data_IF_971830835048
#
_entry.id   IF_971830835048
#
_cell.length_a   1.000
_cell.length_b   1.000
_cell.length_c   1.000
_cell.angle_alpha   90.00
_cell.angle_beta   90.00
_cell.angle_gamma   90.00
#
_symmetry.space_group_name_H-M   'P 1'
#
loop_
_entity.id
_entity.type
_entity.pdbx_description
1 polymer ?
#
# COMPACT_ATOMS: atom_id res chain seq x y z
N UNK A 1 -62.19 2.43 -9.17
CA UNK A 1 -62.19 3.09 -8.14
C UNK A 1 -61.62 2.41 -6.68
N UNK A 2 -60.33 3.34 -6.57
CA UNK A 2 -59.70 3.10 -5.18
C UNK A 2 -58.91 2.02 -4.95
N UNK A 3 -57.53 2.01 -4.44
CA UNK A 3 -56.80 1.00 -4.17
C UNK A 3 -56.68 1.59 -2.66
N UNK A 4 -56.11 0.37 -1.64
CA UNK A 4 -56.08 0.35 -0.15
C UNK A 4 -54.75 -0.66 0.21
N UNK A 5 -54.07 0.28 0.66
CA UNK A 5 -52.64 -0.06 1.16
C UNK A 5 -52.80 -1.19 2.53
N UNK A 6 -52.03 -2.26 2.62
CA UNK A 6 -51.23 -2.75 4.04
C UNK A 6 -50.03 -2.94 3.99
N UNK A 7 -49.46 -2.00 4.86
CA UNK A 7 -47.74 -1.96 5.60
C UNK A 7 -48.07 -2.41 6.73
N UNK A 8 -47.67 -3.45 7.39
CA UNK A 8 -47.46 -4.10 8.55
C UNK A 8 -46.47 -3.29 8.97
N UNK A 9 -46.21 -2.60 10.07
CA UNK A 9 -45.17 -2.14 10.85
C UNK A 9 -44.65 -3.25 12.42
N UNK A 10 -43.59 -4.29 12.48
CA UNK A 10 -43.72 -4.76 13.53
C UNK A 10 -42.99 -4.53 14.45
N UNK A 11 -42.61 -3.75 15.31
CA UNK A 11 -41.41 -3.64 16.30
C UNK A 11 -41.54 -4.92 17.43
N UNK A 12 -40.77 -5.30 18.16
CA UNK A 12 -40.71 -6.45 19.49
C UNK A 12 -40.37 -5.05 20.79
N UNK A 13 -41.27 -5.48 21.76
CA UNK A 13 -42.11 -4.93 22.95
C UNK A 13 -40.68 -4.97 24.14
N UNK A 14 -40.06 -4.54 24.87
CA UNK A 14 -39.56 -4.05 25.95
C UNK A 14 -40.94 -5.32 27.19
N UNK A 15 -39.93 -5.70 28.13
CA UNK A 15 -40.30 -6.42 29.52
C UNK A 15 -38.99 -6.31 30.35
N UNK A 16 -39.25 -5.63 31.51
CA UNK A 16 -39.73 -5.83 32.64
C UNK A 16 -39.62 -6.95 33.14
N UNK A 17 -39.44 -7.64 34.29
CA UNK A 17 -38.48 -7.07 35.64
C UNK A 17 -37.74 -7.38 36.67
N UNK A 18 -37.10 -7.50 37.68
CA UNK A 18 -37.44 -8.03 39.03
C UNK A 18 -36.37 -7.42 39.94
N UNK A 19 -36.81 -6.44 40.57
CA UNK A 19 -36.55 -5.33 41.59
C UNK A 19 -36.35 -6.77 42.77
N UNK A 20 -34.97 -6.49 43.41
CA UNK A 20 -35.11 -6.79 45.11
C UNK A 20 -33.52 -6.21 45.46
N UNK A 21 -33.63 -5.72 46.44
CA UNK A 21 -32.32 -4.56 47.03
C UNK A 21 -32.40 -5.91 48.08
N UNK A 22 -31.09 -5.50 49.25
CA UNK A 22 -30.95 -4.81 50.01
C UNK A 22 -29.34 -4.80 50.57
N UNK A 23 -29.10 -3.32 51.09
CA UNK A 23 -28.34 -3.34 51.81
C UNK A 23 -26.52 -3.54 52.36
N UNK A 24 -25.85 -2.73 52.02
CA UNK A 24 -24.54 -2.72 53.03
C UNK A 24 -23.00 -2.73 53.03
N UNK A 25 -22.69 -1.11 52.35
CA UNK A 25 -21.44 -0.65 53.56
C UNK A 25 -20.05 -0.64 52.49
N UNK A 26 -19.44 0.37 52.74
CA UNK A 26 -17.86 0.54 52.56
C UNK A 26 -17.30 1.27 51.59
N UNK A 27 -16.24 2.61 52.00
CA UNK A 27 -16.16 3.18 51.29
C UNK A 27 -14.91 3.52 51.35
N UNK A 28 -14.33 3.73 49.96
CA UNK A 28 -12.75 4.25 50.11
C UNK A 28 -11.48 3.06 50.20
N UNK A 29 -10.63 3.13 48.31
CA UNK A 29 -9.30 3.68 48.22
C UNK A 29 -8.42 3.04 48.45
N UNK A 30 -7.40 2.18 48.12
CA UNK A 30 -6.59 2.08 48.28
C UNK A 30 -5.53 1.68 46.60
N UNK A 31 -4.76 2.87 46.15
CA UNK A 31 -3.56 3.01 45.46
C UNK A 31 -2.96 2.01 45.43
N UNK A 32 -2.68 1.83 44.17
CA UNK A 32 -1.25 1.35 43.63
C UNK A 32 -0.02 0.96 44.11
N UNK A 33 1.04 0.08 44.50
CA UNK A 33 2.32 0.16 44.19
C UNK A 33 2.66 -1.51 45.00
N UNK A 34 2.98 -2.32 44.00
CA UNK A 34 3.85 -3.65 43.63
C UNK A 34 4.91 -3.80 43.68
N UNK A 35 6.45 -3.45 43.52
CA UNK A 35 7.33 -3.49 42.53
C UNK A 35 8.90 -3.21 43.76
N UNK A 36 9.46 -4.34 44.02
CA UNK A 36 10.23 -4.28 45.02
C UNK A 36 11.57 -3.81 44.64
N UNK A 37 12.37 -2.74 45.17
CA UNK A 37 13.87 -2.59 45.22
C UNK A 37 14.71 -3.49 44.95
N UNK A 38 15.67 -3.27 44.58
CA UNK A 38 17.29 -4.00 44.48
C UNK A 38 18.30 -3.31 44.88
N UNK A 39 19.10 -3.50 45.48
CA UNK A 39 20.01 -3.00 46.74
C UNK A 39 21.37 -1.89 45.98
N UNK A 40 21.90 -1.37 46.93
CA UNK A 40 22.67 -0.54 46.79
C UNK A 40 24.51 -0.75 46.60
N UNK A 41 25.35 -0.13 46.16
CA UNK A 41 26.54 0.10 46.17
C UNK A 41 26.89 1.44 44.99
N UNK A 42 28.05 2.09 46.25
CA UNK A 42 29.19 2.89 46.03
C UNK A 42 29.48 3.40 45.21
N UNK A 43 30.32 4.93 45.16
CA UNK A 43 30.85 5.92 45.77
C UNK A 43 31.70 6.42 45.35
N UNK A 44 31.72 7.96 45.66
CA UNK A 44 32.63 8.82 44.81
C UNK A 44 34.02 8.38 44.23
N UNK A 45 34.48 9.55 43.47
CA UNK A 45 36.33 10.01 43.08
C UNK A 45 36.63 9.80 42.15
N UNK A 46 37.46 10.63 41.00
CA UNK A 46 37.89 11.73 41.32
C UNK A 46 38.51 12.71 39.97
N UNK A 47 38.46 13.54 40.11
CA UNK A 47 39.01 14.15 38.59
C UNK A 47 40.51 13.89 38.00
N UNK A 48 40.62 14.04 37.09
CA UNK A 48 41.59 14.36 36.24
C UNK A 48 41.64 14.97 34.59
N UNK A 49 41.38 15.95 34.09
CA UNK A 49 41.71 16.33 32.96
C UNK A 49 43.25 16.60 32.55
N UNK A 50 44.09 17.00 31.69
CA UNK A 50 43.55 16.73 30.01
C UNK A 50 44.68 16.08 29.77
N UNK A 51 43.81 15.78 28.14
CA UNK A 51 45.00 15.19 27.21
C UNK A 51 44.34 15.57 25.73
N UNK A 52 44.70 16.43 25.27
CA UNK A 52 44.57 16.79 23.83
C UNK A 52 45.24 15.96 23.02
N UNK A 53 44.61 15.04 22.36
CA UNK A 53 45.12 14.30 21.21
C UNK A 53 44.55 14.57 20.03
N UNK A 54 45.47 15.31 19.69
CA UNK A 54 44.72 15.43 17.31
C UNK A 54 44.92 14.45 17.09
N UNK A 55 43.71 13.58 16.90
CA UNK A 55 43.44 12.81 16.10
C UNK A 55 43.55 13.24 14.65
N UNK A 56 44.32 13.19 13.99
CA UNK A 56 44.06 13.28 12.20
C UNK A 56 42.75 13.12 11.73
N UNK A 57 42.60 13.97 10.94
CA UNK A 57 41.58 13.65 10.09
C UNK A 57 41.98 13.18 8.87
N UNK A 58 41.94 11.88 8.28
CA UNK A 58 41.90 11.24 7.35
C UNK A 58 40.32 10.52 6.75
N UNK A 59 39.87 11.08 5.88
CA UNK A 59 38.79 10.49 5.20
C UNK A 59 39.15 8.97 4.77
N UNK A 60 37.44 8.52 4.99
CA UNK A 60 36.99 7.27 4.55
C UNK A 60 35.65 7.94 3.56
N UNK A 61 36.01 9.01 2.81
CA UNK A 61 34.70 8.78 1.82
C UNK A 61 34.94 7.77 1.02
N UNK A 62 34.21 6.69 1.19
CA UNK A 62 34.02 5.80 -0.37
C UNK A 62 34.19 6.37 -1.66
N UNK A 63 35.21 6.51 -1.97
CA UNK A 63 35.29 6.99 -2.94
C UNK A 63 34.62 5.91 -4.35
N UNK A 64 33.34 6.44 -4.28
CA UNK A 64 32.95 5.63 -5.78
C UNK A 64 34.15 6.43 -6.99
N UNK A 65 34.66 6.01 -7.32
CA UNK A 65 35.93 6.49 -8.85
C UNK A 65 35.15 6.40 -9.62
N UNK A 66 34.36 7.30 -9.99
CA UNK A 66 33.73 7.23 -10.93
C UNK A 66 34.54 7.22 -12.56
N UNK A 67 35.09 6.23 -12.72
CA UNK A 67 36.39 5.85 -13.58
C UNK A 67 35.14 6.24 -14.66
N UNK A 68 35.19 7.73 -14.75
CA UNK A 68 34.37 8.36 -15.98
C UNK A 68 35.37 7.90 -17.35
N UNK A 69 34.92 6.56 -18.24
CA UNK A 69 35.97 5.76 -18.92
C UNK A 69 36.72 6.78 -19.39
N UNK A 70 37.80 6.49 -19.97
CA UNK A 70 38.75 8.22 -20.50
C UNK A 70 38.14 7.54 -22.05
N UNK A 71 37.41 6.61 -22.60
CA UNK A 71 36.75 6.31 -23.58
C UNK A 71 35.47 7.61 -23.77
N UNK A 72 34.40 8.11 -22.38
CA UNK A 72 33.54 8.85 -23.28
C UNK A 72 34.25 10.23 -22.92
N UNK A 73 35.57 10.90 -22.28
CA UNK A 73 36.32 11.91 -22.35
C UNK A 73 36.78 12.00 -23.54
N UNK A 74 37.65 11.04 -24.56
CA UNK A 74 37.98 10.93 -25.74
C UNK A 74 36.94 11.13 -26.40
N UNK A 75 35.70 10.46 -26.59
CA UNK A 75 34.68 10.46 -27.03
C UNK A 75 34.10 11.71 -26.85
N UNK A 76 34.33 12.46 -26.16
CA UNK A 76 33.25 14.15 -26.18
C UNK A 76 34.61 15.06 -26.44
N UNK A 77 36.03 14.36 -26.38
CA UNK A 77 36.64 15.64 -26.74
C UNK A 77 37.03 15.72 -28.35
N UNK A 78 36.64 14.32 -28.84
CA UNK A 78 36.73 13.99 -30.38
C UNK A 78 35.55 14.53 -31.19
N UNK A 79 34.63 14.22 -30.47
CA UNK A 79 32.71 14.97 -30.99
C UNK A 79 33.15 16.00 -31.05
N UNK A 80 33.92 16.94 -30.13
CA UNK A 80 33.73 18.71 -29.96
C UNK A 80 34.76 19.28 -31.06
N UNK A 81 36.04 18.05 -31.31
CA UNK A 81 37.10 19.29 -31.94
C UNK A 81 36.58 18.95 -33.46
N UNK A 82 36.11 18.38 -34.11
CA UNK A 82 35.90 17.56 -35.29
C UNK A 82 34.80 17.61 -36.37
N UNK A 83 33.97 19.08 -35.47
CA UNK A 83 32.33 18.83 -36.20
C UNK A 83 32.24 20.35 -37.28
N UNK A 84 32.23 20.22 -37.94
CA UNK A 84 31.82 21.42 -38.72
C UNK A 84 29.82 21.31 -39.11
N UNK A 85 29.34 22.82 -38.66
CA UNK A 85 28.20 23.33 -38.54
C UNK A 85 26.84 22.01 -38.92
N UNK A 86 27.60 21.39 -40.27
CA UNK A 86 26.04 20.57 -40.79
C UNK A 86 26.13 19.18 -40.01
N UNK A 87 26.90 18.33 -39.38
CA UNK A 87 27.39 17.33 -38.90
C UNK A 87 27.08 17.74 -37.45
N UNK A 88 26.86 19.00 -36.86
CA UNK A 88 26.05 19.06 -35.36
C UNK A 88 25.02 18.89 -35.50
N UNK A 89 24.37 19.35 -36.15
CA UNK A 89 22.93 19.71 -36.44
C UNK A 89 22.42 18.00 -36.59
N UNK A 90 22.84 17.42 -38.26
CA UNK A 90 22.93 15.99 -38.22
C UNK A 90 23.20 14.91 -36.56
N UNK A 91 23.87 15.50 -35.24
CA UNK A 91 24.13 14.50 -34.88
C UNK A 91 23.33 14.97 -33.58
N UNK A 92 22.60 15.75 -33.36
CA UNK A 92 21.70 16.37 -32.41
C UNK A 92 20.53 16.10 -32.85
N UNK A 93 19.87 15.80 -34.21
CA UNK A 93 18.71 15.31 -34.82
C UNK A 93 18.66 13.97 -34.69
N UNK A 94 19.88 13.04 -34.31
CA UNK A 94 19.56 11.88 -34.61
C UNK A 94 19.81 11.25 -32.80
N UNK A 95 20.68 12.48 -32.06
CA UNK A 95 20.40 12.35 -30.29
C UNK A 95 18.88 12.54 -29.93
N UNK A 96 18.17 13.19 -30.59
CA UNK A 96 17.17 13.58 -30.25
C UNK A 96 16.21 12.39 -30.88
N UNK A 97 16.31 11.86 -31.89
CA UNK A 97 15.60 10.54 -32.32
C UNK A 97 15.31 9.50 -31.67
N UNK A 98 17.00 9.53 -30.90
CA UNK A 98 17.40 8.16 -30.27
C UNK A 98 16.49 8.50 -28.80
N UNK A 99 16.11 9.62 -28.37
CA UNK A 99 15.74 10.07 -26.90
C UNK A 99 14.03 9.83 -27.12
N UNK A 100 13.50 10.42 -28.58
CA UNK A 100 12.08 10.35 -28.29
C UNK A 100 11.41 8.63 -28.81
N UNK A 101 12.61 7.80 -29.19
CA UNK A 101 12.83 6.06 -28.95
C UNK A 101 12.37 5.32 -27.91
N UNK A 102 12.80 6.79 -26.91
CA UNK A 102 12.83 5.83 -25.40
C UNK A 102 11.51 6.29 -24.67
N UNK A 103 11.06 7.29 -25.18
CA UNK A 103 9.43 7.49 -24.87
C UNK A 103 8.82 6.56 -25.01
N UNK A 104 8.66 5.30 -24.30
CA UNK A 104 7.44 4.97 -24.52
C UNK A 104 6.11 5.17 -23.80
N UNK A 105 5.22 5.98 -24.39
CA UNK A 105 4.10 6.39 -23.80
C UNK A 105 2.94 5.40 -23.52
N UNK A 106 3.28 4.78 -22.23
CA UNK A 106 2.75 3.59 -21.80
C UNK A 106 0.97 4.16 -21.17
N UNK A 107 0.10 3.85 -22.26
CA UNK A 107 -0.96 4.06 -22.03
C UNK A 107 -1.56 2.91 -21.05
N UNK A 108 -2.42 3.47 -20.11
CA UNK A 108 -2.98 2.46 -18.85
C UNK A 108 -3.63 1.61 -19.26
N UNK A 109 -3.83 0.50 -19.62
CA UNK A 109 -4.59 -0.68 -19.64
C UNK A 109 -5.47 -0.93 -19.04
N UNK A 110 -6.75 -1.19 -19.19
CA UNK A 110 -7.93 -1.68 -18.50
C UNK A 110 -8.46 -2.89 -18.47
N UNK A 111 -7.95 -3.68 -16.99
CA UNK A 111 -8.10 -4.92 -16.82
C UNK A 111 -10.02 -5.29 -16.69
N UNK A 112 -10.73 -5.88 -16.78
CA UNK A 112 -12.53 -6.62 -16.19
C UNK A 112 -12.19 -7.41 -15.96
N UNK A 113 -11.79 -7.72 -14.41
CA UNK A 113 -11.72 -8.34 -13.70
C UNK A 113 -12.87 -9.52 -13.81
N UNK A 114 -12.00 -11.14 -13.91
CA UNK A 114 -13.41 -11.87 -14.05
C UNK A 114 -13.71 -12.01 -15.45
N UNK A 115 -13.12 -11.18 -16.51
CA UNK A 115 -13.46 -11.55 -18.36
C UNK A 115 -14.96 -11.22 -18.24
N UNK A 116 -15.65 -11.86 -19.15
CA UNK A 116 -17.09 -11.82 -18.88
C UNK A 116 -18.33 -12.33 -17.99
N UNK A 117 -17.42 -12.83 -17.04
CA UNK A 117 -18.30 -13.64 -15.47
C UNK A 117 -18.38 -12.20 -14.89
N UNK A 118 -17.27 -11.45 -14.91
CA UNK A 118 -17.12 -10.37 -13.53
C UNK A 118 -16.18 -10.17 -12.55
N UNK A 119 -16.91 -9.44 -11.48
CA UNK A 119 -16.36 -9.98 -10.44
C UNK A 119 -17.81 -10.61 -9.80
N UNK A 120 -17.05 -12.12 -9.43
CA UNK A 120 -17.63 -13.08 -9.18
C UNK A 120 -17.19 -14.17 -8.25
N UNK A 121 -17.65 -15.52 -7.74
CA UNK A 121 -16.91 -16.44 -7.03
C UNK A 121 -15.97 -17.04 -7.83
N UNK A 122 -15.34 -17.77 -7.20
CA UNK A 122 -13.76 -18.47 -8.15
C UNK A 122 -13.17 -17.97 -8.86
N UNK A 123 -12.86 -16.47 -8.47
CA UNK A 123 -11.97 -15.48 -9.57
C UNK A 123 -10.83 -15.36 -9.20
N UNK A 124 -10.27 -16.12 -8.16
CA UNK A 124 -8.92 -15.75 -7.44
C UNK A 124 -7.61 -16.62 -8.47
N UNK A 125 -8.11 -17.00 -9.58
CA UNK A 125 -6.83 -17.54 -10.45
C UNK A 125 -7.06 -16.75 -11.83
N UNK A 126 -7.81 -15.80 -12.08
CA UNK A 126 -7.85 -15.01 -12.84
C UNK A 126 -6.86 -13.89 -13.51
N UNK A 127 -6.26 -13.46 -12.85
CA UNK A 127 -4.69 -12.95 -12.67
C UNK A 127 -3.67 -13.71 -13.42
N UNK A 128 -3.56 -15.15 -13.20
CA UNK A 128 -2.83 -15.69 -13.76
C UNK A 128 -2.64 -15.91 -15.05
N UNK A 129 -1.19 -15.87 -16.06
CA UNK A 129 -0.83 -15.26 -16.65
C UNK A 129 -0.99 -13.77 -17.53
N UNK A 130 -1.99 -13.10 -16.81
CA UNK A 130 -1.46 -11.46 -17.04
C UNK A 130 -0.33 -11.06 -16.43
N UNK A 131 -0.08 -9.86 -17.30
CA UNK A 131 0.92 -9.00 -16.59
C UNK A 131 0.74 -7.63 -16.66
N UNK A 132 0.37 -7.01 -15.43
CA UNK A 132 0.00 -5.53 -14.83
C UNK A 132 1.18 -4.92 -14.97
N UNK A 133 0.96 -3.65 -15.09
CA UNK A 133 1.70 -2.63 -14.65
C UNK A 133 1.49 -1.44 -14.08
N UNK A 134 2.41 -0.90 -13.30
CA UNK A 134 1.60 0.25 -12.50
C UNK A 134 1.26 1.39 -13.47
N UNK A 135 0.12 1.74 -13.07
CA UNK A 135 -1.11 2.68 -14.09
C UNK A 135 -2.02 2.16 -14.53
N UNK A 136 -1.80 0.83 -14.67
CA UNK A 136 -3.28 -0.09 -15.25
C UNK A 136 -4.43 -0.12 -14.35
N UNK A 137 -5.77 -0.45 -14.82
CA UNK A 137 -6.62 0.05 -14.21
C UNK A 137 -7.73 -1.32 -14.07
N UNK A 138 -8.06 -1.84 -13.05
CA UNK A 138 -8.75 -3.12 -12.98
C UNK A 138 -10.24 -2.50 -12.46
N UNK A 139 -10.72 -3.17 -13.49
CA UNK A 139 -12.56 -3.31 -13.44
C UNK A 139 -13.56 -3.83 -13.07
N UNK A 140 -14.13 -3.43 -11.97
CA UNK A 140 -14.42 -4.48 -11.12
C UNK A 140 -16.27 -4.26 -11.66
N UNK A 141 -16.95 -5.30 -11.60
CA UNK A 141 -17.89 -5.06 -12.73
C UNK A 141 -18.98 -5.99 -12.48
N UNK A 142 -20.36 -5.44 -11.16
CA UNK A 142 -20.96 -6.74 -10.43
C UNK A 142 -22.67 -5.72 -10.33
N UNK A 143 -23.19 -6.42 -10.07
CA UNK A 143 -24.48 -5.87 -9.25
C UNK A 143 -24.51 -5.16 -8.51
N UNK A 144 -24.69 -3.73 -8.34
CA UNK A 144 -24.64 -3.09 -7.22
C UNK A 144 -25.44 -3.52 -5.88
N UNK A 145 -24.78 -3.34 -4.54
CA UNK A 145 -25.63 -4.47 -4.33
C UNK A 145 -25.64 -5.77 -3.46
N UNK A 146 -24.73 -6.08 -4.80
CA UNK A 146 -24.45 -7.93 -4.33
C UNK A 146 -23.30 -7.93 -4.01
N UNK A 147 -22.26 -7.70 -4.42
CA UNK A 147 -21.27 -7.44 -4.05
C UNK A 147 -20.16 -5.91 -3.65
N UNK A 148 -19.26 -5.89 -3.16
CA UNK A 148 -18.18 -5.11 -3.17
C UNK A 148 -16.60 -5.18 -3.81
N UNK A 149 -16.16 -4.29 -3.35
CA UNK A 149 -14.57 -4.27 -3.27
C UNK A 149 -13.71 -3.93 -2.46
N UNK A 150 -12.91 -4.27 -1.50
CA UNK A 150 -12.08 -4.03 -0.56
C UNK A 150 -11.28 -4.11 -1.00
N UNK A 151 -10.01 -3.32 -0.48
CA UNK A 151 -8.68 -3.04 -0.91
C UNK A 151 -7.76 -3.97 0.95
N UNK A 152 -7.23 -4.64 0.54
CA UNK A 152 -6.71 -4.96 1.87
C UNK A 152 -5.29 -5.56 1.77
N UNK A 153 -4.41 -5.39 2.51
CA UNK A 153 -3.19 -6.00 3.00
C UNK A 153 -2.88 -7.96 3.03
N UNK A 154 -1.76 -8.28 2.90
CA UNK A 154 -1.97 -9.99 2.35
C UNK A 154 -2.58 -10.41 3.79
N UNK A 155 -2.78 -10.37 4.84
CA UNK A 155 -3.17 -10.73 6.14
C UNK A 155 -4.50 -10.98 6.18
N UNK A 156 -5.63 -9.52 5.20
CA UNK A 156 -6.46 -9.09 5.03
C UNK A 156 -7.20 -10.36 4.03
N UNK A 157 -6.37 -10.63 3.13
CA UNK A 157 -6.64 -11.30 1.77
C UNK A 157 -6.56 -12.50 2.73
N UNK A 158 -5.42 -13.11 3.32
CA UNK A 158 -5.68 -14.69 3.81
C UNK A 158 -6.65 -15.29 4.78
N UNK A 159 -7.19 -14.39 6.11
CA UNK A 159 -8.09 -14.36 6.47
C UNK A 159 -10.03 -14.15 5.98
N UNK A 160 -9.99 -13.31 4.68
CA UNK A 160 -10.61 -12.70 4.50
C UNK A 160 -11.36 -11.99 5.07
N UNK A 161 -10.61 -10.70 6.75
CA UNK A 161 -10.96 -9.82 7.05
C UNK A 161 -10.60 -8.82 6.70
N UNK A 162 -11.23 -7.68 6.30
CA UNK A 162 -10.95 -6.28 5.95
C UNK A 162 -10.33 -5.68 7.31
N UNK A 163 -9.26 -4.48 7.23
CA UNK A 163 -8.45 -4.16 8.86
C UNK A 163 -9.69 -2.83 9.06
N UNK A 164 -10.00 -2.21 10.03
CA UNK A 164 -10.86 -0.79 10.00
C UNK A 164 -10.20 0.10 9.14
N UNK A 165 -11.48 1.16 8.52
CA UNK A 165 -10.51 2.02 7.36
C UNK A 165 -10.29 1.49 6.25
N UNK A 166 -10.48 0.22 5.63
CA UNK A 166 -9.94 -0.38 4.53
C UNK A 166 -10.73 0.41 3.39
N UNK A 167 -10.10 1.01 2.32
CA UNK A 167 -10.98 1.47 1.40
C UNK A 167 -11.75 0.18 0.31
N UNK A 168 -13.40 0.70 0.78
CA UNK A 168 -14.53 -0.18 0.08
C UNK A 168 -14.75 0.72 -0.89
N UNK A 169 -15.23 -0.02 -2.26
CA UNK A 169 -16.07 0.36 -3.39
C UNK A 169 -16.94 -0.13 -3.17
N UNK A 170 -18.47 0.33 -3.55
CA UNK A 170 -19.64 -0.45 -4.13
C UNK A 170 -20.57 0.10 -5.23
N UNK A 171 -20.06 0.75 -5.79
CA UNK A 171 -20.98 1.26 -7.35
C UNK A 171 -21.12 0.08 -8.32
N UNK A 172 -20.59 -0.93 -8.37
CA UNK A 172 -20.91 -2.12 -9.27
C UNK A 172 -19.64 -1.90 -10.37
N UNK A 173 -19.82 -0.86 -11.08
CA UNK A 173 -18.26 -0.72 -12.03
C UNK A 173 -17.16 0.37 -11.41
N UNK A 174 -16.33 -1.11 -10.45
CA UNK A 174 -15.43 0.27 -9.95
C UNK A 174 -14.10 0.25 -10.50
N UNK A 175 -13.71 1.35 -10.53
CA UNK A 175 -12.33 1.45 -11.41
C UNK A 175 -10.77 1.52 -10.39
N UNK A 176 -10.10 1.16 -10.37
CA UNK A 176 -9.16 1.31 -9.28
C UNK A 176 -7.68 1.04 -9.98
N UNK A 177 -7.03 2.20 -10.16
CA UNK A 177 -5.56 1.83 -11.28
C UNK A 177 -4.49 1.23 -9.73
N UNK A 178 -3.91 0.52 -10.43
CA UNK A 178 -2.96 -0.14 -9.92
C UNK A 178 -1.73 0.78 -9.57
N UNK A 179 -1.35 0.60 -8.12
CA UNK A 179 -0.04 1.14 -7.62
C UNK A 179 0.66 0.19 -8.25
N UNK A 180 2.16 0.61 -8.63
CA UNK A 180 3.43 -0.49 -8.32
C UNK A 180 3.33 -0.82 -6.96
N UNK A 181 3.97 -2.54 -7.37
CA UNK A 181 3.61 -3.58 -6.15
C UNK A 181 2.61 -4.73 -6.35
N UNK A 182 2.14 -4.86 -5.16
CA UNK A 182 1.30 -6.09 -5.01
C UNK A 182 -0.11 -5.34 -3.85
N UNK A 183 -1.27 -5.62 -4.99
CA UNK A 183 -2.75 -5.13 -4.29
C UNK A 183 -3.24 -6.37 -4.08
N UNK A 184 -4.28 -6.21 -3.28
CA UNK A 184 -5.18 -7.46 -2.73
C UNK A 184 -6.16 -7.04 -2.62
N UNK A 185 -7.38 -7.81 -3.52
CA UNK A 185 -8.63 -7.45 -3.30
C UNK A 185 -9.98 -8.46 -3.19
N UNK A 186 -10.96 -7.94 -1.88
CA UNK A 186 -11.86 -9.04 -1.47
C UNK A 186 -13.36 -8.52 -1.23
N UNK A 187 -14.44 -9.05 -1.91
CA UNK A 187 -15.44 -8.86 -1.46
C UNK A 187 -15.60 -9.15 0.02
N UNK A 188 -16.14 -8.41 0.92
CA UNK A 188 -16.22 -8.28 2.01
C UNK A 188 -17.32 -8.88 2.87
N UNK A 189 -17.96 -9.35 1.79
CA UNK A 189 -19.78 -9.57 2.16
C UNK A 189 -19.34 -11.17 2.64
N UNK A 190 -20.20 -11.65 3.91
CA UNK A 190 -20.29 -12.99 4.72
C UNK A 190 -19.97 -13.97 3.69
N UNK A 191 -19.09 -14.88 3.73
CA UNK A 191 -18.82 -16.00 3.00
C UNK A 191 -18.41 -16.07 1.46
N UNK A 192 -17.97 -14.77 0.71
CA UNK A 192 -17.95 -14.36 -0.41
C UNK A 192 -16.46 -14.33 -0.30
N UNK A 193 -15.48 -13.84 0.13
CA UNK A 193 -14.47 -13.76 0.39
C UNK A 193 -13.82 -15.48 0.13
N UNK A 194 -14.27 -16.29 1.14
CA UNK A 194 -14.35 -17.67 1.66
C UNK A 194 -14.67 -18.37 0.23
N UNK A 195 -15.65 -18.06 -0.32
CA UNK A 195 -15.96 -18.66 -1.54
C UNK A 195 -15.13 -17.91 -2.83
N UNK A 196 -13.49 -17.72 -2.75
CA UNK A 196 -12.73 -17.38 -3.38
C UNK A 196 -12.84 -16.27 -4.18
N UNK A 197 -14.00 -15.20 -3.70
CA UNK A 197 -14.26 -13.84 -4.58
C UNK A 197 -12.84 -13.22 -4.08
N UNK A 198 -11.69 -13.36 -4.53
CA UNK A 198 -10.84 -12.71 -4.02
C UNK A 198 -9.53 -12.77 -5.00
N UNK A 199 -8.86 -11.00 -5.49
CA UNK A 199 -7.60 -11.59 -6.18
C UNK A 199 -6.01 -10.57 -5.54
N UNK A 200 -4.96 -11.44 -5.97
CA UNK A 200 -3.79 -10.61 -5.92
C UNK A 200 -3.03 -10.46 -7.27
N UNK A 201 -3.11 -9.20 -7.20
CA UNK A 201 -2.29 -8.36 -8.72
C UNK A 201 -0.73 -8.01 -8.36
N UNK A 202 0.05 -8.50 -9.11
CA UNK A 202 1.07 -7.58 -8.67
C UNK A 202 1.63 -6.43 -10.03
N UNK A 203 1.80 -5.26 -9.50
CA UNK A 203 2.27 -4.92 -10.87
C UNK A 203 3.63 -4.23 -10.94
N UNK A 204 4.40 -3.62 -12.29
CA UNK A 204 5.74 -3.97 -12.07
C UNK A 204 5.72 -2.58 -12.39
#
# INVERSE_FOLDING_TARGET
MGPSDWWTDNRPSYMTGSLFAVIGGGVRDFRKRGSGDPPPYLRLGSRISPAVSRVPIVRAAAAAHSTKDAATEIFLSVILKNMEGRTFIAALALICLCLFYHLEITAATEFTVGDSAGWSFNVENWPNGKSFKAGDVLVFKYGQGAHNVVVVDAEGYNSCKPKSGSKTYTSGNDKITLAKGTSYFICSYPGHCEAAMKIKVTAN
#
